data_IF_439565719933
#
_entry.id   IF_439565719933
#
_cell.length_a   1.000
_cell.length_b   1.000
_cell.length_c   1.000
_cell.angle_alpha   90.00
_cell.angle_beta   90.00
_cell.angle_gamma   90.00
#
_symmetry.space_group_name_H-M   'P 1'
#
loop_
_entity.id
_entity.type
_entity.pdbx_description
1 polymer ?
#
# COMPACT_ATOMS: atom_id res chain seq x y z
N UNK A 1 19.66 -14.55 -33.08
CA UNK A 1 17.35 -14.40 -33.52
C UNK A 1 17.07 -15.93 -33.44
N UNK A 2 17.82 -16.76 -33.96
CA UNK A 2 16.74 -18.13 -34.14
C UNK A 2 16.85 -18.82 -32.84
N UNK A 3 17.92 -18.50 -31.69
CA UNK A 3 17.25 -19.17 -30.14
C UNK A 3 16.34 -18.39 -29.84
N UNK A 4 16.11 -16.66 -29.98
CA UNK A 4 15.02 -16.55 -29.15
C UNK A 4 13.45 -16.75 -30.18
N UNK A 5 13.58 -17.38 -31.04
CA UNK A 5 12.54 -17.85 -32.05
C UNK A 5 12.18 -19.48 -31.09
N UNK A 6 13.18 -19.87 -31.07
CA UNK A 6 12.60 -21.22 -30.21
C UNK A 6 12.54 -21.20 -29.00
N UNK A 7 12.32 -19.94 -28.33
CA UNK A 7 11.93 -19.58 -27.18
C UNK A 7 12.93 -19.66 -25.65
N UNK A 8 13.97 -19.84 -26.28
CA UNK A 8 15.14 -19.26 -25.08
C UNK A 8 15.44 -18.18 -24.70
N UNK A 9 15.65 -17.71 -23.70
CA UNK A 9 15.85 -16.59 -22.79
C UNK A 9 17.07 -15.95 -23.30
N UNK A 10 17.43 -14.86 -23.16
CA UNK A 10 18.99 -14.38 -23.19
C UNK A 10 20.04 -15.12 -22.00
N UNK A 11 19.29 -15.03 -20.93
CA UNK A 11 20.13 -16.14 -19.94
C UNK A 11 20.52 -17.05 -20.68
N UNK A 12 19.75 -17.97 -20.82
CA UNK A 12 19.93 -19.25 -21.20
C UNK A 12 20.71 -19.19 -22.68
N UNK A 13 20.45 -18.34 -23.45
CA UNK A 13 21.64 -18.15 -24.90
C UNK A 13 22.74 -17.73 -24.63
N UNK A 14 23.72 -17.44 -23.34
CA UNK A 14 24.72 -16.84 -23.28
C UNK A 14 25.29 -18.03 -22.64
N UNK A 15 26.64 -17.84 -23.27
CA UNK A 15 27.86 -19.08 -23.35
C UNK A 15 28.19 -19.15 -21.97
N UNK A 16 28.38 -18.15 -20.98
CA UNK A 16 28.79 -18.18 -19.99
C UNK A 16 27.36 -19.04 -18.52
N UNK A 17 26.15 -19.12 -19.13
CA UNK A 17 25.58 -20.29 -19.08
C UNK A 17 25.21 -21.62 -19.61
N UNK A 18 26.29 -21.81 -20.07
CA UNK A 18 26.63 -23.25 -20.66
C UNK A 18 24.88 -23.07 -22.18
N UNK A 19 25.07 -21.95 -22.80
CA UNK A 19 23.71 -21.76 -24.02
C UNK A 19 25.25 -21.61 -25.40
N UNK A 20 24.51 -21.39 -26.61
CA UNK A 20 25.02 -21.33 -27.35
C UNK A 20 25.54 -20.30 -28.39
N UNK A 21 25.70 -18.47 -27.77
CA UNK A 21 25.97 -17.15 -28.17
C UNK A 21 26.75 -16.67 -27.36
N UNK A 22 28.32 -16.80 -27.79
CA UNK A 22 29.23 -16.21 -26.73
C UNK A 22 28.64 -14.45 -26.42
N UNK A 23 27.68 -14.22 -26.19
CA UNK A 23 26.95 -12.70 -25.43
C UNK A 23 26.65 -12.32 -24.14
N UNK A 24 26.77 -11.49 -23.75
CA UNK A 24 26.21 -11.67 -22.47
C UNK A 24 24.42 -11.01 -22.54
N UNK A 25 23.46 -11.75 -21.66
CA UNK A 25 22.51 -11.51 -21.65
C UNK A 25 22.12 -9.84 -21.66
N UNK A 26 22.65 -9.02 -21.39
CA UNK A 26 22.43 -7.35 -20.78
C UNK A 26 22.35 -7.25 -22.44
N UNK A 27 23.90 -7.75 -23.16
CA UNK A 27 23.92 -7.33 -24.87
C UNK A 27 23.14 -7.83 -25.48
N UNK A 28 22.12 -8.95 -25.45
CA UNK A 28 21.30 -9.37 -26.34
C UNK A 28 20.14 -8.56 -25.52
N UNK A 29 19.54 -8.25 -24.94
CA UNK A 29 18.91 -7.20 -24.48
C UNK A 29 18.66 -6.47 -24.87
N UNK A 30 19.80 -5.30 -25.12
CA UNK A 30 20.25 -4.43 -26.01
C UNK A 30 19.71 -4.39 -27.24
N UNK A 31 20.06 -5.61 -27.85
CA UNK A 31 19.95 -5.91 -29.38
C UNK A 31 18.69 -6.44 -29.88
N UNK A 32 17.87 -6.71 -28.94
CA UNK A 32 16.30 -7.03 -29.20
C UNK A 32 15.72 -5.67 -28.83
N UNK A 33 16.07 -4.53 -27.98
CA UNK A 33 15.51 -3.34 -27.70
C UNK A 33 15.83 -2.40 -28.78
N UNK A 34 16.74 -2.69 -29.53
CA UNK A 34 17.27 -1.59 -30.78
C UNK A 34 17.19 -2.38 -31.73
N UNK A 35 16.10 -3.35 -31.94
CA UNK A 35 15.16 -3.92 -33.00
C UNK A 35 16.56 -4.40 -33.89
N UNK A 36 17.62 -4.96 -33.73
CA UNK A 36 19.01 -5.35 -34.25
C UNK A 36 18.50 -7.04 -35.25
N UNK A 37 18.77 -6.93 -36.07
CA UNK A 37 18.44 -7.77 -37.06
C UNK A 37 16.71 -8.13 -37.20
N UNK A 38 16.00 -7.15 -37.11
CA UNK A 38 14.70 -6.93 -37.16
C UNK A 38 13.90 -8.41 -35.89
N UNK A 39 14.95 -8.85 -35.05
CA UNK A 39 14.33 -9.01 -33.31
C UNK A 39 13.63 -8.09 -32.56
N UNK A 40 12.63 -8.54 -32.17
CA UNK A 40 11.61 -7.55 -31.38
C UNK A 40 11.00 -8.13 -29.84
N UNK A 41 10.99 -7.64 -29.23
CA UNK A 41 9.99 -7.67 -27.77
C UNK A 41 9.78 -8.76 -27.90
N UNK A 42 8.54 -8.55 -28.71
CA UNK A 42 7.85 -10.35 -29.27
C UNK A 42 8.42 -11.42 -29.30
N UNK A 43 9.63 -11.68 -29.31
CA UNK A 43 10.75 -13.24 -29.65
C UNK A 43 10.87 -13.00 -28.27
N UNK A 44 10.96 -12.41 -27.40
CA UNK A 44 11.18 -12.74 -26.21
C UNK A 44 10.41 -13.95 -25.50
N UNK A 45 10.63 -14.85 -24.35
CA UNK A 45 9.85 -16.05 -23.54
C UNK A 45 8.79 -15.21 -22.71
N UNK A 46 9.44 -13.81 -21.80
CA UNK A 46 8.18 -13.30 -21.43
C UNK A 46 8.19 -11.86 -22.11
N UNK A 47 7.35 -11.89 -22.71
CA UNK A 47 6.54 -10.91 -23.29
C UNK A 47 6.04 -9.96 -22.57
N UNK A 48 7.46 -8.38 -22.79
CA UNK A 48 6.79 -7.21 -21.78
C UNK A 48 5.79 -6.97 -22.65
N UNK A 49 4.03 -7.09 -21.86
CA UNK A 49 3.03 -6.33 -23.12
C UNK A 49 3.26 -4.97 -22.84
N UNK A 50 3.67 -4.80 -23.96
CA UNK A 50 4.38 -3.13 -24.48
C UNK A 50 2.60 -2.41 -24.16
N UNK A 51 2.19 -1.62 -22.87
CA UNK A 51 1.03 -1.28 -23.31
C UNK A 51 1.42 0.13 -23.50
N UNK A 52 0.55 0.74 -24.94
CA UNK A 52 1.40 2.10 -24.58
C UNK A 52 0.67 2.67 -23.04
N UNK A 53 1.53 3.87 -23.36
CA UNK A 53 1.69 4.75 -22.14
C UNK A 53 0.31 5.55 -22.73
N UNK A 54 -0.63 5.49 -22.53
CA UNK A 54 -1.92 6.12 -22.16
C UNK A 54 -1.06 8.04 -21.82
N UNK A 55 -1.49 8.86 -22.70
CA UNK A 55 -1.26 10.21 -22.47
C UNK A 55 -1.91 9.95 -20.87
N UNK A 56 -1.10 10.75 -19.74
CA UNK A 56 -2.00 10.09 -18.25
C UNK A 56 -2.40 11.88 -18.59
N UNK A 57 -3.97 12.03 -19.16
CA UNK A 57 -4.74 13.65 -18.32
C UNK A 57 -3.74 13.80 -17.16
N UNK A 58 -3.23 14.83 -16.55
CA UNK A 58 -2.89 15.59 -15.62
C UNK A 58 -4.05 16.38 -15.50
N UNK A 59 -4.63 14.88 -14.44
CA UNK A 59 -5.47 16.32 -13.41
C UNK A 59 -4.98 17.02 -12.38
N UNK A 60 -5.19 18.33 -12.49
CA UNK A 60 -5.12 19.51 -11.57
C UNK A 60 -4.85 18.82 -10.06
N UNK A 61 -3.35 18.21 -9.82
CA UNK A 61 -3.47 18.16 -7.71
C UNK A 61 -4.17 19.16 -7.59
N UNK A 62 -4.25 17.97 -6.51
CA UNK A 62 -5.46 19.01 -5.61
C UNK A 62 -4.59 19.42 -4.51
N UNK A 63 -4.89 21.02 -4.29
CA UNK A 63 -3.54 21.93 -3.91
C UNK A 63 -3.89 21.62 -2.22
N UNK A 64 -3.49 20.65 -1.49
CA UNK A 64 -3.34 20.79 -0.09
C UNK A 64 -2.91 22.05 0.49
N UNK A 65 -3.71 22.40 1.59
CA UNK A 65 -2.89 23.46 2.24
C UNK A 65 -1.63 23.31 2.95
N UNK A 66 -0.04 24.62 2.64
CA UNK A 66 0.89 24.29 3.20
C UNK A 66 1.32 23.54 4.43
N UNK A 67 0.44 23.38 5.53
CA UNK A 67 0.20 23.26 6.67
C UNK A 67 0.29 21.66 6.75
N UNK A 68 -0.12 21.19 5.55
CA UNK A 68 -0.51 19.26 5.15
C UNK A 68 0.47 18.78 4.03
N UNK A 69 1.67 19.91 3.29
CA UNK A 69 2.78 19.09 2.95
C UNK A 69 3.56 18.23 3.25
N UNK A 70 4.05 17.33 2.37
CA UNK A 70 5.11 16.35 2.84
C UNK A 70 6.07 17.06 3.64
N UNK A 71 6.24 18.34 3.09
CA UNK A 71 7.61 19.12 4.03
C UNK A 71 6.89 19.38 5.05
N UNK A 72 5.94 19.83 5.45
CA UNK A 72 5.30 19.93 6.84
C UNK A 72 5.53 19.22 7.46
N UNK A 73 5.17 17.35 7.01
CA UNK A 73 5.37 16.65 7.78
C UNK A 73 6.85 16.22 8.59
N UNK A 74 7.74 15.93 7.50
CA UNK A 74 9.03 16.18 7.92
C UNK A 74 9.68 17.22 8.70
N UNK A 75 9.06 18.13 8.93
CA UNK A 75 9.29 18.85 9.58
C UNK A 75 9.16 18.89 11.43
N UNK A 76 7.73 17.70 11.62
CA UNK A 76 7.14 17.34 12.24
C UNK A 76 8.82 16.75 13.35
N UNK A 77 9.45 16.09 12.51
CA UNK A 77 11.14 15.37 13.16
C UNK A 77 10.95 14.39 13.23
N UNK A 78 12.22 13.37 13.04
CA UNK A 78 12.66 11.94 12.64
C UNK A 78 11.36 11.19 13.68
N UNK A 79 11.43 11.18 14.85
CA UNK A 79 10.51 10.82 15.81
C UNK A 79 8.87 10.42 15.80
N UNK A 80 8.04 11.95 15.36
CA UNK A 80 7.08 12.20 14.83
C UNK A 80 7.03 11.09 13.17
N UNK A 81 7.79 11.68 12.71
CA UNK A 81 7.60 10.82 11.55
C UNK A 81 7.73 9.21 11.39
N UNK A 82 8.80 8.46 12.03
CA UNK A 82 8.71 7.14 12.61
C UNK A 82 7.40 6.68 13.07
N UNK A 83 6.65 7.58 14.25
CA UNK A 83 5.34 7.35 14.23
C UNK A 83 3.99 7.44 13.70
N UNK A 84 4.52 7.76 12.30
CA UNK A 84 3.41 8.31 11.85
C UNK A 84 2.42 6.82 11.32
N UNK A 85 1.27 7.12 10.95
CA UNK A 85 0.50 6.29 10.27
C UNK A 85 0.78 6.13 8.65
N UNK A 86 0.26 5.44 7.74
CA UNK A 86 0.28 6.15 6.84
C UNK A 86 -1.31 5.15 6.07
N UNK A 87 -2.03 6.13 5.49
CA UNK A 87 -3.45 5.83 4.77
C UNK A 87 -3.33 5.13 3.39
N UNK A 88 -4.08 4.16 2.48
CA UNK A 88 -4.02 3.84 1.26
C UNK A 88 -5.12 3.39 1.25
N UNK A 89 -5.51 3.06 -0.61
CA UNK A 89 -6.33 1.98 -0.52
C UNK A 89 -6.07 0.94 -1.26
N UNK A 90 -6.76 -0.30 -1.21
CA UNK A 90 -6.58 -1.12 -2.41
C UNK A 90 -7.73 -1.39 -3.18
N UNK A 91 -7.51 -1.59 -4.22
CA UNK A 91 -8.46 -2.00 -5.14
C UNK A 91 -8.53 -3.50 -5.95
N UNK A 92 -9.49 -4.11 -5.74
CA UNK A 92 -10.05 -5.41 -6.08
C UNK A 92 -9.47 -5.71 -7.56
N UNK A 93 -10.81 -6.07 -8.10
CA UNK A 93 -10.68 -6.40 -9.87
C UNK A 93 -11.27 -4.98 -10.16
N UNK A 94 -11.33 -5.37 -11.78
CA UNK A 94 -11.67 -4.28 -12.31
C UNK A 94 -13.21 -3.76 -12.44
N UNK A 95 -14.20 -4.80 -11.89
CA UNK A 95 -15.69 -5.21 -11.60
C UNK A 95 -16.23 -5.05 -10.18
N UNK A 96 -15.14 -5.09 -9.37
CA UNK A 96 -15.77 -4.57 -8.11
C UNK A 96 -15.34 -2.81 -7.96
N UNK A 97 -17.00 -2.28 -7.08
CA UNK A 97 -17.09 -1.10 -6.65
C UNK A 97 -16.38 -0.78 -5.46
N UNK A 98 -16.33 -1.93 -4.77
CA UNK A 98 -15.83 -1.39 -3.61
C UNK A 98 -14.03 -1.86 -3.59
N UNK A 99 -13.50 -1.17 -2.53
CA UNK A 99 -11.97 -1.37 -2.48
C UNK A 99 -11.72 -1.66 -0.93
N UNK A 100 -10.84 -1.42 -0.29
CA UNK A 100 -10.19 -1.53 0.77
C UNK A 100 -9.27 -0.50 1.27
N UNK A 101 -9.98 0.31 2.82
CA UNK A 101 -8.99 1.46 3.26
C UNK A 101 -7.94 0.69 3.92
N UNK A 102 -6.45 0.83 4.04
CA UNK A 102 -5.32 0.47 4.57
C UNK A 102 -5.22 1.44 5.14
N UNK A 103 -4.98 1.13 6.52
CA UNK A 103 -3.90 2.24 7.42
C UNK A 103 -2.86 0.82 8.50
N UNK A 104 -1.80 1.74 8.15
CA UNK A 104 -0.31 0.95 9.06
C UNK A 104 0.01 2.08 9.66
N UNK A 105 0.46 1.27 10.84
CA UNK A 105 1.05 1.59 11.76
C UNK A 105 2.77 1.38 11.45
N UNK A 106 3.32 2.94 11.43
CA UNK A 106 4.63 2.44 11.11
C UNK A 106 5.95 1.71 12.05
N UNK A 107 5.36 2.05 13.26
CA UNK A 107 6.18 1.85 14.57
C UNK A 107 6.04 -0.06 14.44
N UNK A 108 4.81 -0.50 15.09
CA UNK A 108 4.28 -1.65 15.22
C UNK A 108 4.07 -2.51 13.73
N UNK A 109 3.85 -1.73 12.59
CA UNK A 109 3.56 -2.73 11.27
C UNK A 109 2.09 -3.29 11.66
N UNK A 110 1.45 -2.92 12.52
CA UNK A 110 -0.05 -3.01 12.28
C UNK A 110 -0.54 -2.62 11.01
N UNK A 111 -1.60 -3.14 10.43
CA UNK A 111 -2.38 -3.05 9.43
C UNK A 111 -3.60 -3.61 9.80
N UNK A 112 -4.75 -2.27 9.61
CA UNK A 112 -6.13 -2.14 9.92
C UNK A 112 -6.55 -2.20 8.24
N UNK A 113 -7.32 -3.13 7.83
CA UNK A 113 -8.23 -3.06 6.87
C UNK A 113 -10.27 -3.07 6.78
N UNK A 114 -10.25 -1.53 6.48
CA UNK A 114 -11.61 -1.23 6.32
C UNK A 114 -12.30 -1.53 5.05
N UNK A 115 -13.30 -1.77 4.96
CA UNK A 115 -14.18 -2.02 3.93
C UNK A 115 -14.74 -0.48 3.36
N UNK A 116 -14.72 -0.70 2.10
CA UNK A 116 -15.05 0.63 1.66
C UNK A 116 -15.95 0.68 0.37
N UNK A 117 -17.25 0.50 0.67
CA UNK A 117 -18.54 0.52 -0.70
C UNK A 117 -18.38 1.04 -2.31
N UNK A 118 -17.53 2.15 -2.04
CA UNK A 118 -16.85 2.48 -2.92
C UNK A 118 -15.76 3.14 -2.80
N UNK A 119 -14.69 3.95 -3.87
CA UNK A 119 -13.28 4.51 -3.67
C UNK A 119 -13.85 5.87 -3.99
N UNK A 120 -14.85 6.52 -2.49
CA UNK A 120 -14.61 7.81 -2.54
C UNK A 120 -14.47 8.89 -1.46
N UNK A 121 -14.38 10.33 -0.90
CA UNK A 121 -13.96 10.48 -0.18
C UNK A 121 -15.14 10.15 0.99
N UNK A 122 -16.28 10.16 0.93
CA UNK A 122 -17.75 9.70 2.45
C UNK A 122 -17.54 8.62 2.27
N UNK A 123 -17.39 7.66 2.03
CA UNK A 123 -16.47 6.36 1.86
C UNK A 123 -15.50 5.92 2.78
N UNK A 124 -14.09 7.07 3.00
CA UNK A 124 -13.37 6.98 3.67
C UNK A 124 -13.73 7.56 4.95
N UNK A 125 -14.39 8.67 4.98
CA UNK A 125 -14.69 9.59 6.11
C UNK A 125 -15.95 8.64 6.85
N UNK A 126 -16.82 8.35 6.12
CA UNK A 126 -17.30 6.75 7.65
C UNK A 126 -16.84 5.57 7.68
N UNK A 127 -15.25 5.06 7.35
CA UNK A 127 -14.73 4.06 7.88
C UNK A 127 -13.73 4.83 8.79
N UNK A 128 -13.27 5.85 8.59
CA UNK A 128 -12.58 6.88 9.85
C UNK A 128 -13.60 6.68 11.29
N UNK A 129 -14.78 7.38 10.64
CA UNK A 129 -15.70 7.63 11.86
C UNK A 129 -15.88 6.30 12.82
N UNK A 130 -16.09 5.14 11.81
CA UNK A 130 -16.24 3.98 13.11
C UNK A 130 -15.23 3.79 13.92
N UNK A 131 -13.70 4.22 13.55
CA UNK A 131 -12.52 3.84 14.27
C UNK A 131 -12.90 4.67 15.26
N UNK A 132 -13.29 6.21 15.01
CA UNK A 132 -13.39 7.02 16.07
C UNK A 132 -14.60 6.65 17.47
N UNK A 133 -15.59 5.95 16.54
CA UNK A 133 -16.53 5.57 17.15
C UNK A 133 -16.01 4.41 18.54
N UNK A 134 -14.83 3.97 17.91
CA UNK A 134 -14.51 2.69 19.24
C UNK A 134 -13.30 3.35 19.87
N UNK A 135 -12.38 4.03 19.47
CA UNK A 135 -11.66 4.87 20.58
C UNK A 135 -12.07 6.40 20.95
N UNK A 136 -13.07 6.76 20.57
CA UNK A 136 -13.08 8.26 21.39
C UNK A 136 -12.37 9.25 20.66
N UNK A 137 -12.62 10.58 20.42
CA UNK A 137 -11.90 11.94 20.35
C UNK A 137 -10.47 11.60 21.19
N UNK A 138 -10.30 11.48 22.38
CA UNK A 138 -8.75 11.53 23.26
C UNK A 138 -8.17 10.23 22.64
N UNK A 139 -8.65 8.85 22.45
CA UNK A 139 -8.36 8.09 21.57
C UNK A 139 -7.44 8.19 20.47
N UNK A 140 -8.39 8.15 19.33
CA UNK A 140 -8.11 8.82 17.96
C UNK A 140 -6.73 10.11 18.09
N UNK A 141 -6.75 11.01 19.01
CA UNK A 141 -5.75 11.78 19.50
C UNK A 141 -4.21 11.09 19.51
N UNK A 142 -4.07 10.25 20.32
CA UNK A 142 -3.01 9.24 21.38
C UNK A 142 -2.63 8.12 19.60
N UNK A 143 -3.76 7.51 19.10
CA UNK A 143 -3.18 6.45 18.28
C UNK A 143 -2.77 7.21 17.11
N UNK A 144 -3.18 8.23 16.36
CA UNK A 144 -3.28 8.26 15.10
C UNK A 144 -2.78 9.89 15.48
N UNK A 145 -0.81 10.34 15.59
CA UNK A 145 -0.37 11.56 16.08
C UNK A 145 -0.17 12.24 14.69
N UNK A 146 0.34 11.63 13.39
CA UNK A 146 -0.05 11.85 12.30
C UNK A 146 -0.20 10.70 11.07
N UNK A 147 -0.84 11.10 10.19
CA UNK A 147 -1.24 10.35 9.00
C UNK A 147 -1.16 11.26 7.89
N UNK A 148 0.12 9.84 6.94
CA UNK A 148 0.21 10.46 5.36
C UNK A 148 -0.45 9.41 4.61
N UNK A 149 -0.71 10.30 3.90
CA UNK A 149 -1.79 9.78 2.65
C UNK A 149 -1.09 10.44 1.30
N UNK A 150 -1.95 9.68 0.21
CA UNK A 150 -1.30 9.99 -1.59
C UNK A 150 -2.44 11.32 -1.49
N UNK A 151 -2.48 12.09 -2.76
CA UNK A 151 -3.25 12.89 -3.24
C UNK A 151 -4.43 11.87 -4.27
N UNK A 152 -5.04 10.85 -3.71
CA UNK A 152 -6.17 10.31 -3.98
C UNK A 152 -7.12 10.71 -3.86
N UNK A 153 -8.63 10.77 -5.00
CA UNK A 153 -9.41 11.91 -5.15
C UNK A 153 -10.61 11.17 -3.84
N UNK A 154 -10.30 10.20 -3.21
CA UNK A 154 -10.91 9.74 -1.92
C UNK A 154 -10.54 10.05 -0.75
N UNK A 155 -8.98 10.98 -0.88
CA UNK A 155 -8.46 11.70 0.33
C UNK A 155 -8.89 12.82 -0.12
N UNK A 156 -9.47 13.94 -0.51
CA UNK A 156 -9.83 15.08 -1.29
C UNK A 156 -10.25 15.96 -0.42
N UNK A 157 -11.37 15.39 0.48
CA UNK A 157 -11.88 15.80 1.94
C UNK A 157 -11.07 15.93 3.02
N UNK A 158 -10.04 16.56 3.12
CA UNK A 158 -9.22 17.06 3.87
C UNK A 158 -10.05 17.09 5.36
N UNK A 159 -10.57 18.42 5.54
CA UNK A 159 -11.78 18.22 6.59
C UNK A 159 -12.22 17.36 7.32
N UNK A 160 -12.75 16.65 6.61
CA UNK A 160 -13.97 15.69 7.24
C UNK A 160 -12.90 14.88 7.74
N UNK A 161 -11.96 14.26 7.35
CA UNK A 161 -10.67 14.04 7.72
C UNK A 161 -9.45 13.75 8.51
N UNK A 162 -9.76 15.00 8.91
CA UNK A 162 -9.10 15.93 9.78
C UNK A 162 -9.51 15.99 11.24
N UNK A 163 -10.92 15.79 10.95
CA UNK A 163 -11.58 16.34 11.74
C UNK A 163 -11.85 14.70 12.55
N UNK A 164 -11.66 13.64 11.90
CA UNK A 164 -12.00 12.67 12.06
C UNK A 164 -10.59 12.31 12.88
N UNK A 165 -9.14 12.27 12.45
CA UNK A 165 -8.23 11.91 12.91
C UNK A 165 -7.86 12.65 14.09
N UNK A 166 -8.51 13.36 15.14
CA UNK A 166 -8.47 14.58 15.99
C UNK A 166 -7.74 15.45 16.17
N UNK A 167 -7.68 16.30 15.27
CA UNK A 167 -6.52 17.68 14.74
C UNK A 167 -7.70 18.39 16.10
N UNK A 168 -6.88 19.28 16.67
CA UNK A 168 -7.04 20.56 17.58
C UNK A 168 -6.84 21.64 16.91
N UNK A 169 -7.22 22.61 17.58
CA UNK A 169 -6.86 24.03 16.72
C UNK A 169 -5.33 24.04 16.97
N UNK A 170 -4.50 24.54 15.23
CA UNK A 170 -3.30 24.58 15.59
C UNK A 170 -2.70 22.86 15.31
N UNK A 171 -2.84 22.14 15.68
CA UNK A 171 -1.90 21.04 15.29
C UNK A 171 -2.47 20.51 13.98
N UNK A 172 -1.48 20.27 13.22
CA UNK A 172 -2.15 19.29 11.85
C UNK A 172 -1.42 17.68 11.99
N UNK A 173 -2.48 16.61 12.17
CA UNK A 173 -2.15 15.22 12.13
C UNK A 173 -2.13 14.84 10.69
N UNK A 174 -2.64 15.37 9.60
CA UNK A 174 -3.61 14.67 8.16
C UNK A 174 -2.17 15.59 7.43
N UNK A 175 -1.12 14.92 6.38
CA UNK A 175 -0.26 14.82 5.53
C UNK A 175 0.04 14.48 3.86
N UNK A 176 0.04 15.23 3.03
CA UNK A 176 -0.07 14.61 2.05
C UNK A 176 1.06 14.11 1.00
N UNK A 177 1.56 13.24 0.70
CA UNK A 177 2.86 12.61 -0.38
C UNK A 177 2.71 13.71 -1.39
N UNK A 178 4.02 14.48 -1.48
CA UNK A 178 4.00 15.02 -3.22
C UNK A 178 3.49 14.30 -3.89
N UNK A 179 3.25 14.67 -5.14
CA UNK A 179 2.90 14.70 -6.17
C UNK A 179 3.58 13.35 -7.06
N UNK A 180 3.19 11.73 -7.45
CA UNK A 180 3.59 10.96 -8.09
C UNK A 180 4.95 10.70 -7.17
N UNK A 181 5.15 10.69 -5.74
CA UNK A 181 6.16 10.52 -5.09
C UNK A 181 5.54 9.29 -4.19
N UNK A 182 5.41 7.90 -4.61
CA UNK A 182 4.68 6.59 -4.07
C UNK A 182 5.83 6.19 -3.00
N UNK A 183 7.37 6.84 -3.08
CA UNK A 183 8.74 6.55 -2.30
C UNK A 183 8.06 6.99 -0.87
N UNK A 184 7.48 7.98 -0.57
CA UNK A 184 7.41 8.53 0.44
C UNK A 184 6.11 7.73 1.29
N UNK A 185 5.77 6.78 0.84
CA UNK A 185 4.81 5.83 1.48
C UNK A 185 5.40 4.84 1.53
N UNK A 186 6.84 4.24 1.12
CA UNK A 186 7.70 3.31 1.14
C UNK A 186 6.55 2.01 2.13
N UNK A 187 6.39 2.20 3.33
CA UNK A 187 5.84 0.85 4.23
C UNK A 187 4.31 0.68 3.74
N UNK A 188 3.77 1.12 3.10
CA UNK A 188 2.70 0.90 2.55
C UNK A 188 2.61 0.08 1.70
N UNK A 189 3.36 0.64 0.16
CA UNK A 189 3.43 -0.32 -0.69
C UNK A 189 4.02 -1.86 0.00
N UNK A 190 5.07 -1.90 0.87
CA UNK A 190 5.46 -3.37 1.23
C UNK A 190 4.49 -4.24 1.67
N UNK A 191 3.63 -3.75 2.51
CA UNK A 191 2.47 -4.49 3.19
C UNK A 191 1.55 -4.34 2.52
N UNK A 192 1.30 -3.84 1.11
CA UNK A 192 0.03 -3.95 0.09
C UNK A 192 0.86 -5.71 -0.78
N UNK A 193 1.86 -6.20 -0.42
CA UNK A 193 2.68 -7.42 -0.83
C UNK A 193 1.82 -8.46 0.16
N UNK A 194 2.01 -8.01 1.37
CA UNK A 194 1.14 -9.04 2.56
C UNK A 194 -0.11 -9.39 2.16
N UNK A 195 -0.88 -8.05 2.19
CA UNK A 195 -2.35 -7.85 1.74
C UNK A 195 -2.53 -9.04 0.70
N UNK A 196 -1.47 -9.25 -0.56
CA UNK A 196 -1.62 -9.36 -1.72
C UNK A 196 -1.75 -11.31 -1.89
N UNK A 197 -0.62 -11.64 -0.61
CA UNK A 197 -0.79 -12.87 -0.47
C UNK A 197 -2.28 -13.38 -0.14
N UNK A 198 -3.07 -12.96 0.66
CA UNK A 198 -4.38 -13.26 1.44
C UNK A 198 -5.24 -13.15 0.14
N UNK A 199 -5.62 -11.76 -0.30
CA UNK A 199 -6.25 -11.45 -1.36
C UNK A 199 -5.92 -10.68 -2.30
N UNK A 200 -5.27 -11.97 -3.42
CA UNK A 200 -4.93 -11.76 -5.05
C UNK A 200 -5.65 -10.95 -5.92
N UNK A 201 -5.24 -10.17 -6.58
CA UNK A 201 -5.78 -9.36 -7.29
C UNK A 201 -6.21 -10.54 -8.99
N UNK A 202 -7.40 -10.80 -9.43
CA UNK A 202 -7.38 -11.50 -10.31
C UNK A 202 -7.46 -13.06 -10.26
N UNK A 203 -7.39 -13.62 -9.24
CA UNK A 203 -8.34 -15.05 -8.66
C UNK A 203 -9.44 -15.16 -8.99
N UNK A 204 -10.72 -14.51 -9.31
CA UNK A 204 -12.31 -15.10 -9.49
C UNK A 204 -12.15 -14.02 -7.75
N UNK A 205 -11.24 -13.85 -6.96
CA UNK A 205 -12.24 -12.93 -5.45
C UNK A 205 -12.62 -11.64 -5.76
N UNK A 206 -13.44 -11.35 -5.35
CA UNK A 206 -13.95 -9.83 -5.60
C UNK A 206 -14.67 -9.17 -4.27
N UNK A 207 -13.69 -8.17 -4.35
CA UNK A 207 -14.03 -7.40 -2.79
C UNK A 207 -15.41 -6.89 -2.39
N UNK A 208 -16.33 -6.67 -3.61
CA UNK A 208 -17.95 -6.49 -3.44
C UNK A 208 -18.14 -7.68 -2.93
N UNK A 209 -17.59 -8.84 -2.51
CA UNK A 209 -18.18 -9.96 -1.56
C UNK A 209 -17.47 -10.52 -0.20
N UNK A 210 -16.38 -9.56 0.05
CA UNK A 210 -15.90 -9.61 1.21
C UNK A 210 -16.79 -8.88 2.28
N UNK A 211 -16.42 -10.28 3.33
CA UNK A 211 -17.81 -9.52 4.76
C UNK A 211 -16.22 -9.12 5.76
N UNK A 212 -16.87 -8.40 6.92
CA UNK A 212 -16.14 -8.03 7.54
C UNK A 212 -15.85 -9.24 8.51
N UNK A 213 -15.87 -10.29 8.50
CA UNK A 213 -15.50 -11.33 8.84
C UNK A 213 -14.00 -11.93 8.33
N UNK A 214 -14.64 -11.61 6.66
CA UNK A 214 -13.06 -11.91 6.05
C UNK A 214 -11.65 -11.10 5.77
N UNK A 215 -12.24 -10.06 5.94
CA UNK A 215 -11.64 -8.62 6.61
C UNK A 215 -10.31 -9.00 7.64
N UNK A 216 -11.45 -9.16 9.00
CA UNK A 216 -10.77 -9.50 10.42
C UNK A 216 -9.88 -10.71 10.06
N UNK A 217 -10.40 -11.79 9.58
CA UNK A 217 -9.55 -12.84 9.41
C UNK A 217 -7.93 -12.35 8.61
N UNK A 218 -8.26 -11.72 7.66
CA UNK A 218 -6.20 -11.34 6.57
C UNK A 218 -6.25 -10.58 7.37
N UNK A 219 -6.55 -9.76 8.23
CA UNK A 219 -5.62 -8.77 9.93
C UNK A 219 -5.17 -9.77 11.01
N UNK A 220 -5.91 -10.31 11.17
CA UNK A 220 -5.77 -11.39 11.97
C UNK A 220 -4.18 -12.43 11.41
N UNK A 221 -4.30 -12.72 10.35
CA UNK A 221 -3.31 -13.81 10.14
C UNK A 221 -1.71 -13.03 9.44
N UNK A 222 -2.23 -11.60 8.77
CA UNK A 222 -1.29 -10.47 8.77
C UNK A 222 -0.48 -9.74 9.74
N UNK A 223 -1.40 -9.68 10.78
CA UNK A 223 -1.21 -9.07 12.12
C UNK A 223 -0.22 -10.08 13.07
N UNK A 224 -0.76 -10.89 12.88
CA UNK A 224 0.17 -12.75 13.64
C UNK A 224 1.55 -12.83 12.91
N UNK A 225 2.10 -12.50 11.98
CA UNK A 225 3.27 -12.90 11.23
C UNK A 225 4.56 -12.10 11.99
N UNK A 226 4.98 -13.02 12.61
CA UNK A 226 6.12 -12.46 13.20
C UNK A 226 7.37 -11.52 12.25
N UNK A 227 8.02 -10.22 12.78
CA UNK A 227 8.72 -9.38 11.87
C UNK A 227 9.65 -9.54 12.30
N UNK A 228 10.74 -9.61 11.64
CA UNK A 228 12.78 -9.15 11.51
C UNK A 228 12.59 -7.59 12.14
N UNK A 229 12.22 -6.83 11.33
CA UNK A 229 12.13 -5.52 12.11
C UNK A 229 11.27 -5.29 13.40
N UNK A 230 10.85 -5.89 13.73
CA UNK A 230 10.42 -5.94 15.16
C UNK A 230 10.90 -7.26 16.56
N UNK A 231 12.49 -7.23 16.16
CA UNK A 231 13.12 -8.51 16.97
C UNK A 231 11.89 -9.70 17.02
N UNK A 232 11.48 -10.24 15.68
CA UNK A 232 10.76 -11.43 15.44
C UNK A 232 9.06 -11.22 16.57
N UNK A 233 8.67 -10.16 17.23
CA UNK A 233 7.54 -9.78 17.65
C UNK A 233 6.51 -9.70 16.51
N UNK A 234 5.35 -10.33 16.72
CA UNK A 234 4.02 -10.08 15.66
C UNK A 234 3.81 -8.28 16.07
N UNK A 235 2.99 -8.04 14.57
CA UNK A 235 2.15 -6.35 14.66
C UNK A 235 1.49 -6.44 15.66
N UNK A 236 0.69 -7.32 15.82
CA UNK A 236 -0.58 -7.01 17.48
C UNK A 236 -0.10 -6.59 18.37
N UNK A 237 0.85 -7.60 19.06
CA UNK A 237 1.63 -7.65 20.28
C UNK A 237 2.13 -6.13 20.45
N UNK A 238 3.29 -6.16 19.13
CA UNK A 238 4.21 -4.69 19.43
C UNK A 238 3.10 -3.40 19.76
N UNK A 239 2.01 -3.27 18.66
CA UNK A 239 0.90 -2.66 18.77
C UNK A 239 0.13 -2.29 20.08
N UNK A 240 0.08 -3.48 20.68
CA UNK A 240 -0.78 -3.95 22.24
C UNK A 240 0.46 -3.18 23.49
N UNK A 241 1.43 -3.32 22.77
CA UNK A 241 2.13 -3.04 23.82
C UNK A 241 3.01 -1.29 23.78
N UNK A 242 2.32 -1.00 22.44
CA UNK A 242 2.94 0.46 22.40
C UNK A 242 1.98 1.31 22.96
N UNK A 243 0.46 1.07 22.64
CA UNK A 243 -1.00 2.22 22.98
C UNK A 243 -1.88 1.51 24.07
N UNK A 244 -1.29 -0.15 24.57
CA UNK A 244 -2.07 -0.78 25.75
C UNK A 244 -3.40 -0.15 25.39
N UNK A 245 -4.61 -0.07 26.31
CA UNK A 245 -5.92 -0.24 26.09
C UNK A 245 -6.91 0.96 25.17
N UNK A 246 -6.13 1.52 24.16
CA UNK A 246 -6.27 1.64 22.66
C UNK A 246 -5.88 0.97 21.58
N UNK A 247 -4.89 0.53 21.74
CA UNK A 247 -4.70 -0.91 21.04
C UNK A 247 -5.62 -2.30 21.31
N UNK A 248 -6.15 -2.73 22.21
CA UNK A 248 -6.42 -3.43 22.44
C UNK A 248 -8.21 -3.00 21.91
N UNK A 249 -9.30 -1.81 22.65
CA UNK A 249 -10.01 -2.06 21.53
C UNK A 249 -10.63 -1.73 20.72
N UNK A 250 -9.30 -1.44 19.66
CA UNK A 250 -9.23 -1.21 18.40
C UNK A 250 -9.40 -2.25 17.67
N UNK A 251 -8.09 -3.71 17.94
CA UNK A 251 -8.41 -4.80 17.85
C UNK A 251 -9.10 -5.37 17.95
N UNK A 252 -10.07 -5.50 19.27
CA UNK A 252 -10.99 -6.61 19.42
C UNK A 252 -12.50 -5.87 18.70
N UNK A 253 -12.33 -4.50 18.38
CA UNK A 253 -13.55 -3.90 17.90
C UNK A 253 -13.49 -4.48 16.22
N UNK A 254 -12.46 -4.88 15.71
CA UNK A 254 -12.19 -5.13 14.43
C UNK A 254 -11.95 -6.53 13.96
N UNK A 255 -11.91 -7.03 15.15
CA UNK A 255 -11.98 -9.15 15.10
C UNK A 255 -10.12 -9.15 14.92
N UNK A 256 -9.37 -8.65 15.16
CA UNK A 256 -8.16 -8.98 14.94
C UNK A 256 -7.92 -9.42 15.89
N UNK A 257 -7.17 -10.80 16.19
CA UNK A 257 -6.65 -11.72 16.95
C UNK A 257 -5.84 -12.52 16.78
N UNK A 258 -4.81 -13.33 17.43
CA UNK A 258 -4.01 -13.82 17.30
C UNK A 258 -4.45 -15.00 16.96
N UNK A 259 -3.63 -15.23 15.61
CA UNK A 259 -3.66 -16.73 15.17
C UNK A 259 -1.97 -17.66 15.38
N UNK A 260 -2.04 -18.37 15.78
CA UNK A 260 -1.22 -19.37 15.53
C UNK A 260 -0.15 -19.79 14.24
N UNK A 261 1.50 -19.76 14.04
CA UNK A 261 1.73 -19.64 12.73
C UNK A 261 2.55 -20.92 12.64
#
# INVERSE_FOLDING_TARGET
RGCLRRGLSPEQMAARNGGPVDLSPSTIYRWVAAGYDGMTNMELRRKVGYRPRKRVTVRAATRHSARRSYAAFLALGEDACAAAWEMDTVEGSRADSACILTLLHRPSRLQLYLPLPAKDAACVAAALGGVRSVLGPDGMGRVFRAVLTDNGAEFSDEGAIADLVGEGPGETRLFYCDPRRSDQKGACERNHVELRKLLPKGAGLRFDRLSAADLALAMSHVNSEPRGALGFSTPARAFRAMLGDDAAALLDAYGVEEVPI
#
